data_IF_179972148676
#
_entry.id   IF_179972148676
#
_cell.length_a   1.000
_cell.length_b   1.000
_cell.length_c   1.000
_cell.angle_alpha   90.00
_cell.angle_beta   90.00
_cell.angle_gamma   90.00
#
_symmetry.space_group_name_H-M   'P 1'
#
loop_
_entity.id
_entity.type
_entity.pdbx_description
1 polymer ?
#
# COMPACT_ATOMS: atom_id res chain seq x y z
N UNK A 1 39.10 31.93 -3.05
CA UNK A 1 39.28 31.82 -4.80
C UNK A 1 38.79 30.61 -4.69
N UNK A 2 37.50 30.03 -5.69
CA UNK A 2 37.45 28.90 -6.54
C UNK A 2 37.73 27.35 -5.53
N UNK A 3 36.55 27.08 -5.49
CA UNK A 3 36.70 25.66 -5.73
C UNK A 3 34.78 25.11 -5.85
N UNK A 4 34.21 25.77 -6.50
CA UNK A 4 32.79 25.58 -6.77
C UNK A 4 32.76 24.80 -7.92
N UNK A 5 32.74 23.36 -7.89
CA UNK A 5 32.71 23.14 -9.59
C UNK A 5 32.89 21.26 -9.21
N UNK A 6 32.06 20.70 -8.41
CA UNK A 6 32.20 19.09 -8.53
C UNK A 6 30.09 19.08 -8.43
N UNK A 7 29.78 19.40 -9.47
CA UNK A 7 28.12 18.77 -9.26
C UNK A 7 28.27 17.37 -10.25
N UNK A 8 27.97 16.75 -8.84
CA UNK A 8 26.90 15.49 -9.80
C UNK A 8 27.29 15.13 -10.81
N UNK A 9 28.10 14.58 -11.12
CA UNK A 9 28.03 13.67 -12.35
C UNK A 9 27.22 12.16 -11.91
N UNK A 10 25.85 12.27 -11.75
CA UNK A 10 24.88 11.29 -11.79
C UNK A 10 25.54 10.85 -12.97
N UNK A 11 25.64 9.57 -12.52
CA UNK A 11 26.69 8.40 -12.99
C UNK A 11 25.39 7.65 -13.80
N UNK A 12 24.81 8.09 -15.18
CA UNK A 12 23.62 7.39 -15.99
C UNK A 12 23.97 5.75 -15.76
N UNK A 13 23.20 4.93 -15.87
CA UNK A 13 23.23 3.73 -15.99
C UNK A 13 23.79 3.09 -17.08
N UNK A 14 24.50 2.31 -17.03
CA UNK A 14 25.89 1.75 -18.27
C UNK A 14 24.66 0.24 -18.65
N UNK A 15 23.58 0.04 -18.44
CA UNK A 15 23.14 -0.32 -19.54
C UNK A 15 22.08 0.22 -20.80
N UNK A 16 22.53 -0.65 -21.82
CA UNK A 16 22.22 -0.05 -23.48
C UNK A 16 20.23 -0.36 -23.01
N UNK A 17 20.16 0.94 -23.11
CA UNK A 17 18.56 -0.22 -23.40
C UNK A 17 18.02 -1.07 -24.11
N UNK A 18 17.15 -2.10 -24.36
CA UNK A 18 16.91 -2.65 -25.41
C UNK A 18 15.67 -2.03 -26.64
N UNK A 19 16.60 -2.57 -27.61
CA UNK A 19 15.45 -1.97 -29.15
C UNK A 19 14.28 -2.13 -28.98
N UNK A 20 13.88 -3.09 -28.42
CA UNK A 20 12.23 -4.21 -28.37
C UNK A 20 11.94 -4.27 -26.58
N UNK A 21 10.85 -4.15 -26.74
CA UNK A 21 10.29 -5.31 -25.44
C UNK A 21 8.69 -5.62 -25.95
N UNK A 22 8.48 -6.73 -25.43
CA UNK A 22 7.43 -7.37 -25.70
C UNK A 22 6.44 -6.34 -24.82
N UNK A 23 6.51 -6.44 -23.84
CA UNK A 23 6.01 -5.06 -22.78
C UNK A 23 6.46 -3.70 -22.05
N UNK A 24 5.88 -2.46 -22.35
CA UNK A 24 6.60 -1.26 -22.07
C UNK A 24 6.14 -0.79 -21.02
N UNK A 25 6.02 -0.82 -19.49
CA UNK A 25 5.80 0.12 -18.23
C UNK A 25 5.87 1.22 -18.34
N UNK A 26 5.36 2.52 -18.54
CA UNK A 26 5.62 3.86 -18.53
C UNK A 26 5.09 4.51 -17.14
N UNK A 27 6.38 4.83 -16.37
CA UNK A 27 6.28 5.37 -15.28
C UNK A 27 6.98 4.30 -13.66
N UNK A 28 7.57 4.80 -13.23
CA UNK A 28 8.46 4.14 -12.03
C UNK A 28 7.41 4.67 -10.44
N UNK A 29 5.99 4.18 -10.43
CA UNK A 29 5.53 4.67 -9.29
C UNK A 29 5.21 3.34 -9.11
N UNK A 30 4.67 3.40 -7.76
CA UNK A 30 3.58 1.95 -7.13
C UNK A 30 3.11 1.31 -7.93
N UNK A 31 2.28 2.06 -9.07
CA UNK A 31 1.68 1.14 -9.66
C UNK A 31 2.46 0.38 -11.22
N UNK A 32 3.50 1.50 -11.43
CA UNK A 32 4.41 0.62 -12.42
C UNK A 32 5.22 -0.19 -11.70
N UNK A 33 5.85 -0.40 -10.96
CA UNK A 33 6.63 -1.04 -10.30
C UNK A 33 5.79 -2.63 -9.89
N UNK A 34 4.74 -2.25 -9.61
CA UNK A 34 3.76 -3.62 -9.61
C UNK A 34 3.37 -4.29 -10.40
N UNK A 35 3.04 -3.38 -11.53
CA UNK A 35 2.74 -4.38 -13.42
C UNK A 35 4.01 -4.90 -13.23
N UNK A 36 5.11 -4.40 -13.11
CA UNK A 36 6.53 -4.61 -13.26
C UNK A 36 6.27 -6.40 -12.97
N UNK A 37 6.72 -6.07 -11.55
CA UNK A 37 6.48 -7.08 -10.58
C UNK A 37 5.74 -8.55 -11.01
N UNK A 38 4.43 -8.00 -10.94
CA UNK A 38 3.30 -9.14 -11.48
C UNK A 38 3.47 -9.40 -12.67
N UNK A 39 4.18 -9.15 -13.68
CA UNK A 39 4.54 -9.89 -15.06
C UNK A 39 5.59 -10.51 -14.89
N UNK A 40 6.50 -10.67 -14.43
CA UNK A 40 7.64 -10.96 -13.70
C UNK A 40 7.47 -12.56 -13.24
N UNK A 41 6.39 -12.18 -12.23
CA UNK A 41 5.78 -13.58 -11.55
C UNK A 41 5.03 -14.28 -12.00
N UNK A 42 4.04 -13.70 -13.15
CA UNK A 42 4.13 -14.86 -14.63
C UNK A 42 5.02 -15.25 -15.77
N UNK A 43 6.22 -15.28 -15.26
CA UNK A 43 7.12 -15.58 -16.28
C UNK A 43 7.24 -14.44 -17.04
N UNK A 44 6.87 -13.35 -17.87
CA UNK A 44 7.03 -12.42 -18.64
C UNK A 44 8.24 -11.71 -18.74
N UNK A 45 9.98 -11.79 -19.17
CA UNK A 45 10.91 -12.06 -19.05
C UNK A 45 11.25 -10.60 -19.72
N UNK A 46 10.26 -10.45 -21.09
CA UNK A 46 10.87 -9.37 -22.13
C UNK A 46 9.87 -7.94 -21.36
N UNK A 47 10.34 -7.52 -20.34
CA UNK A 47 9.30 -6.37 -19.86
C UNK A 47 10.51 -5.09 -19.61
N UNK A 48 9.94 -3.51 -20.15
CA UNK A 48 11.09 -2.71 -19.52
C UNK A 48 9.81 -1.93 -18.71
N UNK A 49 10.36 -1.61 -17.67
CA UNK A 49 10.13 0.00 -17.14
C UNK A 49 10.90 1.18 -17.80
N UNK A 50 10.09 2.13 -18.37
CA UNK A 50 10.69 3.53 -17.93
C UNK A 50 10.13 4.40 -17.25
N UNK A 51 11.25 5.23 -16.41
CA UNK A 51 10.88 6.43 -16.07
C UNK A 51 11.66 7.55 -16.08
N UNK A 52 10.87 9.01 -15.97
CA UNK A 52 11.17 10.06 -16.62
C UNK A 52 12.72 10.68 -15.78
N UNK A 53 12.54 10.34 -14.32
CA UNK A 53 13.51 10.56 -13.00
C UNK A 53 13.95 9.25 -12.28
N UNK A 54 13.70 10.00 -11.20
CA UNK A 54 14.22 8.13 -10.09
C UNK A 54 12.85 7.73 -9.51
N UNK A 55 12.86 6.38 -9.51
CA UNK A 55 11.57 5.50 -9.20
C UNK A 55 11.27 6.34 -7.72
N UNK A 56 9.85 6.52 -7.98
CA UNK A 56 9.01 6.90 -6.69
C UNK A 56 8.47 9.04 -6.73
N UNK A 57 9.38 9.05 -7.62
CA UNK A 57 9.37 10.91 -7.71
C UNK A 57 8.29 11.17 -7.77
N UNK A 58 7.42 10.30 -8.54
CA UNK A 58 5.77 11.20 -8.59
C UNK A 58 5.06 11.13 -7.74
N UNK A 59 3.93 10.87 -7.67
CA UNK A 59 2.81 11.08 -6.69
C UNK A 59 2.81 9.50 -5.65
N UNK A 60 4.01 8.62 -6.11
CA UNK A 60 4.09 7.65 -4.81
C UNK A 60 4.71 8.30 -3.89
N UNK A 61 5.53 8.92 -3.67
CA UNK A 61 6.45 9.63 -2.65
C UNK A 61 5.61 10.15 -1.39
N UNK A 62 4.23 11.53 -2.40
CA UNK A 62 3.40 11.72 -1.40
C UNK A 62 2.30 11.14 -0.71
N UNK A 63 2.14 9.90 -1.02
CA UNK A 63 1.23 8.83 -0.27
C UNK A 63 1.14 9.00 1.52
N UNK A 64 0.18 8.93 2.02
CA UNK A 64 0.20 8.24 3.05
C UNK A 64 0.62 7.27 3.65
N UNK A 65 0.50 6.12 2.96
CA UNK A 65 0.77 5.22 3.53
C UNK A 65 -0.06 4.34 3.79
N UNK A 66 -1.23 4.81 4.24
CA UNK A 66 -2.49 3.80 4.51
C UNK A 66 -2.80 2.54 3.73
N UNK A 67 -3.01 1.11 4.37
CA UNK A 67 -3.35 0.31 3.67
C UNK A 67 -4.39 -0.53 4.39
N UNK A 68 -5.66 0.17 3.96
CA UNK A 68 -6.63 -0.41 4.57
C UNK A 68 -7.52 -1.45 4.12
N UNK A 69 -8.22 -2.37 4.75
CA UNK A 69 -8.79 -3.73 3.75
C UNK A 69 -10.22 -3.25 3.59
N UNK A 70 -10.81 -2.42 4.76
CA UNK A 70 -11.97 -1.80 4.64
C UNK A 70 -12.53 -1.26 3.31
N UNK A 71 -13.46 -1.47 2.46
CA UNK A 71 -14.39 -0.53 1.43
C UNK A 71 -15.65 -1.46 1.14
N UNK A 72 -16.63 -0.28 1.03
CA UNK A 72 -17.94 -0.87 0.57
C UNK A 72 -17.73 -1.92 -0.85
N UNK A 73 -16.73 -1.76 -1.57
CA UNK A 73 -16.88 -2.11 -2.87
C UNK A 73 -16.31 -3.83 -2.69
N UNK A 74 -16.84 -5.09 -3.02
CA UNK A 74 -16.12 -6.31 -3.52
C UNK A 74 -15.35 -6.43 -4.30
N UNK A 75 -15.07 -5.73 -5.47
CA UNK A 75 -14.13 -5.72 -5.88
C UNK A 75 -12.70 -4.95 -5.58
N UNK A 76 -13.12 -3.64 -5.21
CA UNK A 76 -12.11 -2.94 -4.47
C UNK A 76 -10.83 -4.02 -3.16
N UNK A 77 -12.11 -4.26 -2.53
CA UNK A 77 -11.54 -4.92 -1.46
C UNK A 77 -10.87 -6.18 -1.69
N UNK A 78 -11.06 -7.19 -2.61
CA UNK A 78 -10.28 -7.99 -2.83
C UNK A 78 -8.88 -7.54 -3.75
N UNK A 79 -8.97 -7.12 -4.61
CA UNK A 79 -7.37 -5.98 -4.68
C UNK A 79 -7.04 -5.53 -3.45
N UNK A 80 -7.85 -5.06 -2.46
CA UNK A 80 -6.63 -4.08 -1.21
C UNK A 80 -6.31 -5.78 -0.28
N UNK A 81 -6.92 -6.36 -0.09
CA UNK A 81 -6.43 -7.83 0.85
C UNK A 81 -5.22 -8.70 -0.14
N UNK A 82 -5.60 -8.52 -1.53
CA UNK A 82 -4.05 -9.02 -2.00
C UNK A 82 -2.90 -8.48 -1.81
N UNK A 83 -2.91 -7.10 -1.95
CA UNK A 83 -2.27 -5.76 -1.79
C UNK A 83 -1.49 -5.95 -0.33
N UNK A 84 -1.95 -5.84 0.53
CA UNK A 84 -1.69 -5.93 1.89
C UNK A 84 -1.37 -8.29 2.41
N UNK A 85 -2.01 -8.41 2.20
CA UNK A 85 -1.22 -9.80 1.84
C UNK A 85 -0.17 -10.29 1.22
N UNK A 86 0.18 -9.44 0.32
CA UNK A 86 1.68 -9.12 -0.62
C UNK A 86 2.65 -8.18 -0.10
N UNK A 87 2.29 -7.54 0.74
CA UNK A 87 3.04 -6.37 1.33
C UNK A 87 3.80 -7.09 2.53
N UNK A 88 3.07 -7.72 3.36
CA UNK A 88 3.50 -8.50 4.69
C UNK A 88 4.71 -9.43 4.46
N UNK A 89 5.03 -10.13 3.35
CA UNK A 89 5.33 -11.13 2.92
C UNK A 89 6.82 -10.43 1.47
N UNK A 90 6.25 -9.45 1.14
CA UNK A 90 7.23 -9.11 0.47
C UNK A 90 8.70 -8.62 0.16
N UNK A 91 8.92 -8.06 1.36
CA UNK A 91 10.01 -7.81 1.88
C UNK A 91 11.42 -9.17 2.22
N UNK A 92 10.80 -10.03 2.40
CA UNK A 92 11.36 -11.50 2.44
C UNK A 92 11.46 -12.05 1.42
N UNK A 93 10.53 -11.60 0.04
CA UNK A 93 10.41 -12.93 -1.04
C UNK A 93 11.78 -11.90 -2.11
N UNK A 94 11.87 -10.86 -1.87
CA UNK A 94 12.86 -9.95 -2.31
C UNK A 94 14.28 -9.95 -1.98
N UNK A 95 14.40 -10.12 -0.87
CA UNK A 95 15.51 -9.54 0.21
C UNK A 95 15.66 -8.13 0.11
N UNK A 96 14.84 -7.17 0.52
CA UNK A 96 14.50 -5.89 0.44
C UNK A 96 14.03 -5.69 2.29
N UNK A 97 14.58 -4.40 2.69
CA UNK A 97 13.97 -4.28 4.24
C UNK A 97 12.91 -3.07 3.40
N UNK A 98 11.34 -3.95 4.30
CA UNK A 98 10.61 -3.18 4.58
C UNK A 98 9.79 -2.40 5.85
N UNK A 99 9.39 -0.85 5.69
CA UNK A 99 8.80 -0.57 6.72
C UNK A 99 6.71 -1.05 6.45
N UNK A 100 6.86 -1.93 6.92
CA UNK A 100 5.44 -2.80 7.02
C UNK A 100 5.16 -2.81 8.03
N UNK A 101 3.78 -2.21 8.71
CA UNK A 101 3.63 -2.14 9.74
C UNK A 101 1.85 -2.29 10.22
N UNK A 102 1.62 -3.71 10.76
CA UNK A 102 0.10 -4.05 10.91
C UNK A 102 0.02 -3.80 12.35
N UNK A 103 -0.78 -1.85 12.11
CA UNK A 103 -1.10 -1.40 13.74
C UNK A 103 -2.96 -1.63 13.57
N UNK A 104 -3.55 -2.06 12.79
CA UNK A 104 -5.07 -2.09 13.32
C UNK A 104 -5.45 -0.87 12.58
N UNK A 105 -6.62 -0.60 12.62
CA UNK A 105 -7.26 0.56 12.56
C UNK A 105 -8.45 0.44 12.69
N UNK A 106 -9.05 1.75 13.63
CA UNK A 106 -10.13 2.22 14.06
C UNK A 106 -11.28 2.88 13.23
N UNK A 107 -12.72 2.47 12.44
CA UNK A 107 -13.24 3.53 11.77
C UNK A 107 -14.56 3.85 12.82
N UNK A 108 -15.05 4.75 12.89
CA UNK A 108 -15.72 5.80 13.88
C UNK A 108 -17.21 5.75 13.34
N UNK A 109 -18.38 5.42 13.85
CA UNK A 109 -19.37 5.57 13.59
C UNK A 109 -20.37 6.85 14.45
N UNK A 110 -20.19 7.84 13.73
CA UNK A 110 -21.33 8.75 14.14
C UNK A 110 -22.74 8.74 14.52
N UNK A 111 -23.19 7.46 13.88
CA UNK A 111 -24.70 7.30 12.94
C UNK A 111 -24.42 5.55 13.65
N UNK A 112 -26.73 5.09 13.71
CA UNK A 112 -26.71 4.09 13.34
C UNK A 112 -26.88 3.28 12.44
N UNK A 113 -26.90 4.35 11.39
CA UNK A 113 -26.46 4.02 9.85
C UNK A 113 -25.38 3.68 9.40
N UNK A 114 -24.42 4.41 9.85
CA UNK A 114 -22.79 4.24 9.72
C UNK A 114 -22.45 2.67 10.58
N UNK A 115 -23.00 2.18 11.90
CA UNK A 115 -23.14 1.34 12.30
C UNK A 115 -23.38 -0.38 11.21
N UNK A 116 -24.91 0.29 10.60
CA UNK A 116 -25.26 -0.73 9.67
C UNK A 116 -24.90 -1.20 8.48
N UNK A 117 -23.89 0.23 7.83
CA UNK A 117 -22.70 -0.05 6.90
C UNK A 117 -21.81 -0.81 6.89
N UNK A 118 -21.45 -0.65 8.54
CA UNK A 118 -19.77 -1.44 9.19
C UNK A 118 -20.34 -2.91 8.75
N UNK A 119 -21.88 -3.13 9.49
CA UNK A 119 -21.93 -4.96 9.30
C UNK A 119 -22.10 -4.78 8.18
N UNK A 120 -22.77 -4.64 7.07
CA UNK A 120 -22.64 -5.17 5.73
C UNK A 120 -21.66 -5.10 5.01
N UNK A 121 -20.63 -3.89 5.27
CA UNK A 121 -19.13 -4.63 4.63
C UNK A 121 -18.09 -5.71 5.29
N UNK A 122 -18.53 -5.82 6.88
CA UNK A 122 -17.93 -7.05 8.01
C UNK A 122 -18.66 -8.65 7.12
N UNK A 123 -19.99 -8.51 6.87
CA UNK A 123 -20.43 -9.71 6.01
C UNK A 123 -19.88 -9.97 4.50
N UNK A 124 -19.31 -8.38 4.16
CA UNK A 124 -18.72 -9.00 2.74
C UNK A 124 -17.22 -9.47 2.73
N UNK A 125 -16.59 -8.99 4.13
CA UNK A 125 -15.21 -9.16 4.19
C UNK A 125 -15.02 -10.59 4.64
N UNK A 126 -16.02 -11.17 5.42
CA UNK A 126 -15.72 -12.45 5.63
C UNK A 126 -15.56 -13.50 4.84
N UNK A 127 -17.04 -13.38 3.42
CA UNK A 127 -16.68 -14.03 2.66
C UNK A 127 -15.33 -14.39 1.63
N UNK A 128 -14.49 -13.15 1.77
CA UNK A 128 -13.20 -13.33 1.53
C UNK A 128 -12.04 -13.87 2.74
N UNK A 129 -12.52 -13.89 3.74
CA UNK A 129 -11.74 -14.19 4.75
C UNK A 129 -10.61 -12.96 5.36
N UNK A 130 -11.91 -11.73 5.18
CA UNK A 130 -11.08 -10.33 6.08
C UNK A 130 -12.16 -10.76 6.89
N UNK A 131 -11.63 -10.46 8.59
CA UNK A 131 -12.48 -10.46 9.41
C UNK A 131 -12.25 -8.99 9.74
N UNK A 132 -13.55 -8.34 10.34
CA UNK A 132 -13.92 -7.02 11.14
C UNK A 132 -14.78 -7.00 12.35
N UNK A 133 -14.07 -6.14 13.16
CA UNK A 133 -14.36 -6.57 14.54
C UNK A 133 -15.47 -5.12 14.90
N UNK A 134 -16.96 -5.35 14.90
CA UNK A 134 -17.60 -4.31 16.17
C UNK A 134 -17.19 -3.76 17.55
N UNK A 135 -16.97 -2.52 17.67
CA UNK A 135 -16.24 -2.37 18.85
C UNK A 135 -17.35 -1.07 19.26
N UNK A 136 -17.29 -1.36 21.12
CA UNK A 136 -17.58 -0.08 21.57
C UNK A 136 -17.08 0.56 21.63
N UNK A 137 -17.59 1.76 22.57
CA UNK A 137 -16.90 3.03 22.79
C UNK A 137 -15.78 2.76 24.12
N UNK A 138 -15.80 2.08 24.70
CA UNK A 138 -14.98 1.42 25.77
C UNK A 138 -14.17 0.47 25.34
N UNK A 139 -14.09 -0.47 24.26
CA UNK A 139 -13.41 -1.11 23.58
C UNK A 139 -11.87 0.09 22.81
N UNK A 140 -12.37 0.64 21.91
CA UNK A 140 -11.41 1.73 21.08
C UNK A 140 -11.19 2.82 22.06
N UNK A 141 -11.76 3.11 23.17
CA UNK A 141 -10.97 4.03 24.04
C UNK A 141 -9.58 3.04 25.00
N UNK A 142 -9.90 1.74 24.86
CA UNK A 142 -8.71 0.74 25.70
C UNK A 142 -7.97 0.38 24.71
N UNK A 143 -7.82 0.67 23.63
CA UNK A 143 -6.78 0.60 22.43
C UNK A 143 -6.56 2.19 22.22
N UNK A 144 -7.09 3.33 22.16
CA UNK A 144 -6.55 4.65 22.02
C UNK A 144 -7.36 5.64 23.17
N UNK A 145 -6.62 5.52 24.29
CA UNK A 145 -7.14 6.43 25.62
C UNK A 145 -7.35 8.15 25.04
N UNK A 146 -6.65 8.46 24.27
CA UNK A 146 -7.12 9.84 23.77
C UNK A 146 -8.80 9.79 22.64
N UNK A 147 -9.18 9.23 22.54
CA UNK A 147 -10.18 9.00 21.79
C UNK A 147 -11.32 9.60 22.52
N UNK A 148 -12.10 10.65 21.97
CA UNK A 148 -13.11 11.13 22.13
C UNK A 148 -14.67 10.73 22.11
N UNK A 149 -15.37 10.06 22.57
CA UNK A 149 -16.39 8.95 22.06
C UNK A 149 -17.61 9.40 22.49
N UNK A 150 -18.14 10.71 23.26
CA UNK A 150 -19.24 10.75 23.46
C UNK A 150 -20.38 11.23 22.45
N UNK A 151 -19.53 11.27 21.63
CA UNK A 151 -20.92 11.33 20.27
C UNK A 151 -20.47 10.38 19.35
N UNK A 152 -20.28 9.04 19.70
CA UNK A 152 -20.26 8.08 18.97
C UNK A 152 -20.78 6.93 19.10
N UNK A 153 -21.40 6.13 18.31
CA UNK A 153 -22.98 4.99 18.48
C UNK A 153 -21.70 3.58 18.82
N UNK A 154 -20.23 3.64 18.27
CA UNK A 154 -19.71 2.62 18.19
C UNK A 154 -18.60 3.05 16.78
N UNK A 155 -17.61 1.31 16.51
CA UNK A 155 -16.53 1.88 16.24
C UNK A 155 -16.56 0.13 15.45
N UNK A 156 -15.96 -0.02 14.11
CA UNK A 156 -15.21 -0.84 13.78
C UNK A 156 -13.79 -1.53 13.70
N UNK A 157 -12.95 -2.44 14.26
CA UNK A 157 -11.59 -2.48 14.10
C UNK A 157 -11.33 -3.34 12.66
N UNK A 158 -10.45 -3.19 12.44
CA UNK A 158 -9.93 -3.61 11.30
C UNK A 158 -7.56 -4.31 11.52
N UNK A 159 -7.88 -5.35 12.48
CA UNK A 159 -6.58 -6.12 12.80
C UNK A 159 -5.81 -6.14 11.71
N UNK A 160 -6.06 -5.99 10.11
CA UNK A 160 -5.40 -6.38 9.05
C UNK A 160 -4.97 -4.99 8.37
N UNK A 161 -4.92 -4.07 8.72
CA UNK A 161 -5.19 -2.73 8.13
C UNK A 161 -3.74 -1.83 9.15
N UNK A 162 -2.61 -1.55 8.04
CA UNK A 162 -1.52 -0.87 8.40
C UNK A 162 -1.25 -0.23 7.83
N UNK A 163 0.16 0.63 7.98
CA UNK A 163 0.87 1.76 7.32
C UNK A 163 2.17 0.82 6.46
N UNK A 164 2.62 1.69 5.54
CA UNK A 164 3.77 1.29 4.65
C UNK A 164 4.36 2.42 4.38
N UNK A 165 5.78 2.59 3.81
CA UNK A 165 6.47 3.45 3.11
C UNK A 165 6.28 3.46 1.62
N UNK A 166 5.43 4.46 0.58
CA UNK A 166 5.61 3.88 -0.29
C UNK A 166 6.83 3.94 -0.84
N UNK A 167 7.64 4.63 -0.89
CA UNK A 167 8.85 4.81 -1.63
C UNK A 167 9.97 2.94 -1.39
N UNK A 168 9.67 2.59 -0.21
CA UNK A 168 10.21 1.29 -0.35
C UNK A 168 9.52 0.40 -0.29
N UNK A 169 8.06 0.51 -0.34
CA UNK A 169 7.52 -0.56 -1.42
C UNK A 169 7.88 -0.41 -2.94
N UNK A 170 7.76 0.55 -3.12
CA UNK A 170 7.88 0.92 -4.31
C UNK A 170 9.63 0.35 -5.38
N UNK A 171 10.26 0.50 -4.31
CA UNK A 171 12.02 0.12 -4.46
C UNK A 171 11.78 -1.66 -4.41
N UNK A 172 11.13 -2.13 -3.38
CA UNK A 172 11.20 -3.81 -3.29
C UNK A 172 9.77 -4.06 -4.35
N UNK A 173 8.98 -3.51 -5.09
CA UNK A 173 8.18 -4.32 -6.34
C UNK A 173 9.56 -4.25 -7.51
N UNK A 174 10.30 -3.37 -7.12
CA UNK A 174 11.25 -2.63 -8.98
C UNK A 174 12.62 -3.91 -8.74
N UNK A 175 12.85 -4.59 -7.53
CA UNK A 175 13.96 -5.47 -7.31
C UNK A 175 14.02 -6.75 -7.81
#
# INVERSE_FOLDING_TARGET
>A
MNDMANKDQIQQPTAKLPTSARVVVIGGGAVGASVLYHLAELGWTDCVLLEKNELTSGSTWHAAGNCPNYVGSWTIMKIQSYSTSLYRKLGELVDYPMNYHVTGAIRLAHSRQRMEEFRHVEQMGRQMGVEFDEMSNKEMRDIYPFLETHDLYGGQWDPLDGDIDPAQLTQALAK
#
